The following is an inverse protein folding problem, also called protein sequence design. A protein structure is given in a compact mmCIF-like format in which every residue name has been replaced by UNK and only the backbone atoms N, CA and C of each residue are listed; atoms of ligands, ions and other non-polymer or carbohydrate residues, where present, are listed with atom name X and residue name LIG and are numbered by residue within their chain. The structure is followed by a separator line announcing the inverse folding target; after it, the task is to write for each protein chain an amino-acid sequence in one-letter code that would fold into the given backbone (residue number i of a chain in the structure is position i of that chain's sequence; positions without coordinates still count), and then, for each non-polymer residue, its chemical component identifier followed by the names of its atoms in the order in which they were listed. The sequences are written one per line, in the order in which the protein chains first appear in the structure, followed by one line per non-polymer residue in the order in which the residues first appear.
data_IF_595377185229
#
_entry.id   IF_595377185229
#
_cell.length_a   1.000
_cell.length_b   1.000
_cell.length_c   1.000
_cell.angle_alpha   90.00
_cell.angle_beta   90.00
_cell.angle_gamma   90.00
#
_symmetry.space_group_name_H-M   'P 1'
#
loop_
_entity.id
_entity.type
_entity.pdbx_description
1 polymer ?
#
# COMPACT_ATOMS: atom_id res chain seq x y z
N UNK A 1 13.83 -16.91 -18.91
CA UNK A 1 12.73 -16.48 -18.23
C UNK A 1 12.55 -16.68 -16.72
N UNK A 2 12.73 -15.11 -16.10
CA UNK A 2 12.62 -15.03 -15.00
C UNK A 2 11.45 -15.79 -14.19
N UNK A 3 11.51 -17.11 -13.43
CA UNK A 3 10.62 -17.38 -12.84
C UNK A 3 9.42 -16.79 -12.11
N UNK A 4 9.93 -15.30 -11.15
CA UNK A 4 8.57 -14.79 -10.19
C UNK A 4 8.04 -13.74 -11.33
N UNK A 5 8.06 -13.86 -12.42
CA UNK A 5 7.37 -12.49 -13.34
C UNK A 5 5.89 -13.21 -13.37
N UNK A 6 5.64 -15.07 -13.68
CA UNK A 6 4.45 -15.13 -13.44
C UNK A 6 4.01 -15.41 -12.43
N UNK A 7 4.64 -14.89 -11.11
CA UNK A 7 4.27 -15.34 -9.81
C UNK A 7 3.04 -14.32 -9.49
N UNK A 8 1.48 -14.72 -9.51
CA UNK A 8 0.38 -13.64 -9.30
C UNK A 8 0.73 -12.92 -7.41
N UNK A 9 -0.24 -11.97 -7.44
CA UNK A 9 0.33 -11.11 -6.71
C UNK A 9 -1.45 -10.06 -5.93
N UNK A 10 -1.49 -10.32 -5.12
CA UNK A 10 -2.61 -9.06 -5.02
C UNK A 10 -1.79 -7.81 -5.10
N UNK A 11 -2.90 -6.92 -6.20
CA UNK A 11 -2.98 -5.86 -6.78
C UNK A 11 -4.06 -4.98 -6.31
N UNK A 12 -3.75 -3.75 -5.05
CA UNK A 12 -5.27 -2.90 -4.59
C UNK A 12 -4.98 -1.61 -5.56
N UNK A 13 -5.86 -1.05 -6.03
CA UNK A 13 -6.24 -0.41 -6.91
C UNK A 13 -6.96 0.88 -6.90
N UNK A 14 -7.08 1.99 -6.80
CA UNK A 14 -7.48 2.84 -6.85
C UNK A 14 -7.97 3.70 -8.02
N UNK A 15 -9.22 4.01 -8.55
CA UNK A 15 -9.67 4.77 -9.77
C UNK A 15 -8.83 5.61 -10.28
N UNK A 16 -8.54 6.19 -10.76
CA UNK A 16 -7.49 7.27 -11.32
C UNK A 16 -8.39 8.45 -11.20
N UNK A 17 -7.57 9.61 -11.15
CA UNK A 17 -8.52 10.95 -11.22
C UNK A 17 -8.67 11.29 -12.40
N UNK A 18 -9.47 12.44 -12.80
CA UNK A 18 -9.30 13.41 -14.34
C UNK A 18 -8.16 12.65 -15.35
N UNK A 19 -7.11 13.36 -14.62
CA UNK A 19 -5.77 13.21 -15.35
C UNK A 19 -5.10 11.92 -15.21
N UNK A 20 -5.08 10.96 -14.44
CA UNK A 20 -4.72 9.79 -14.58
C UNK A 20 -5.12 8.66 -15.13
N UNK A 21 -7.02 8.89 -15.58
CA UNK A 21 -7.38 8.43 -16.48
C UNK A 21 -6.81 8.11 -18.01
N UNK A 22 -6.04 9.62 -18.50
CA UNK A 22 -5.42 9.50 -19.74
C UNK A 22 -4.12 8.78 -20.09
N UNK A 23 -3.10 8.86 -18.59
CA UNK A 23 -2.26 8.00 -18.45
C UNK A 23 -2.46 6.54 -18.27
N UNK A 24 -4.21 5.85 -17.60
CA UNK A 24 -4.26 4.60 -17.46
C UNK A 24 -4.61 4.28 -19.03
N UNK A 25 -4.96 4.62 -20.19
CA UNK A 25 -5.43 4.75 -21.19
C UNK A 25 -3.60 4.40 -22.04
N UNK A 26 -3.01 5.34 -21.80
CA UNK A 26 -1.63 5.39 -22.49
C UNK A 26 -1.10 3.98 -22.12
N UNK A 27 -1.07 3.29 -20.97
CA UNK A 27 -0.34 2.32 -20.17
C UNK A 27 -1.02 0.96 -20.87
N UNK A 28 -1.84 1.20 -21.25
CA UNK A 28 -3.17 -0.13 -21.49
C UNK A 28 -2.56 -0.35 -22.73
N UNK A 29 -2.62 0.82 -23.63
CA UNK A 29 -2.13 0.99 -24.86
C UNK A 29 -0.52 0.58 -25.38
N UNK A 30 0.16 0.61 -24.40
CA UNK A 30 1.75 0.31 -24.04
C UNK A 30 1.67 -1.09 -24.14
N UNK A 31 1.04 -1.72 -23.00
CA UNK A 31 0.46 -3.13 -23.06
C UNK A 31 0.02 -4.14 -24.28
N UNK A 32 -0.88 -3.21 -25.21
CA UNK A 32 -1.56 -3.91 -26.02
C UNK A 32 -0.45 -4.33 -27.15
N UNK A 33 0.36 -3.34 -27.28
CA UNK A 33 1.42 -3.07 -28.42
C UNK A 33 2.57 -4.38 -27.79
N UNK A 34 3.14 -5.03 -26.74
CA UNK A 34 3.97 -5.39 -26.57
C UNK A 34 3.69 -6.72 -27.04
N UNK A 35 3.49 -8.11 -26.25
CA UNK A 35 2.96 -9.55 -26.22
C UNK A 35 2.03 -9.70 -26.49
N UNK A 36 1.27 -11.16 -26.33
CA UNK A 36 0.15 -11.80 -25.73
C UNK A 36 -0.32 -11.29 -24.42
N UNK A 37 0.91 -11.72 -23.68
CA UNK A 37 0.82 -11.73 -22.11
C UNK A 37 0.51 -10.40 -21.58
N UNK A 38 1.07 -9.30 -22.56
CA UNK A 38 0.80 -7.65 -22.43
C UNK A 38 -0.56 -7.33 -22.77
N UNK A 39 -1.30 -7.77 -23.75
CA UNK A 39 -2.85 -7.91 -24.01
C UNK A 39 -3.45 -8.46 -23.38
N UNK A 40 -3.61 -9.99 -22.70
CA UNK A 40 -3.93 -10.35 -21.74
C UNK A 40 -4.04 -9.20 -20.38
N UNK A 41 -2.97 -8.89 -19.66
CA UNK A 41 -2.82 -7.55 -18.86
C UNK A 41 -3.65 -6.16 -18.75
N UNK A 42 -3.73 -5.93 -20.11
CA UNK A 42 -4.57 -4.98 -20.61
C UNK A 42 -5.83 -5.20 -20.79
N UNK A 43 -6.30 -6.20 -20.79
CA UNK A 43 -7.86 -6.97 -20.88
C UNK A 43 -8.14 -7.06 -19.56
N UNK A 44 -7.83 -7.63 -18.84
CA UNK A 44 -7.32 -7.76 -16.89
C UNK A 44 -7.60 -6.07 -16.67
N UNK A 45 -7.18 -5.22 -16.55
CA UNK A 45 -7.14 -4.62 -16.28
C UNK A 45 -8.08 -3.56 -16.99
N UNK A 46 -8.83 -3.19 -17.75
CA UNK A 46 -10.05 -3.29 -18.43
C UNK A 46 -10.97 -3.78 -17.37
N UNK A 47 -11.35 -4.88 -17.78
CA UNK A 47 -12.56 -5.25 -17.21
C UNK A 47 -12.37 -4.61 -15.67
N UNK A 48 -11.70 -4.69 -15.15
CA UNK A 48 -11.60 -4.70 -13.51
C UNK A 48 -11.67 -3.20 -13.16
N UNK A 49 -11.28 -2.03 -14.16
CA UNK A 49 -11.53 -0.68 -14.03
C UNK A 49 -13.05 -0.57 -14.25
N UNK A 50 -13.35 -1.31 -15.39
CA UNK A 50 -15.12 -1.19 -16.10
C UNK A 50 -15.90 -1.05 -14.96
N UNK A 51 -15.65 -2.57 -13.98
CA UNK A 51 -16.35 -3.01 -12.95
C UNK A 51 -15.95 -2.40 -11.84
N UNK A 52 -15.59 -1.91 -11.90
CA UNK A 52 -15.68 -0.64 -10.71
C UNK A 52 -16.49 0.60 -10.85
N UNK A 53 -17.72 0.09 -10.15
CA UNK A 53 -18.54 1.18 -10.06
C UNK A 53 -18.77 2.27 -9.73
N UNK A 54 -19.79 2.88 -10.45
CA UNK A 54 -19.86 4.87 -9.99
C UNK A 54 -19.56 5.18 -7.98
N UNK A 55 -19.88 4.17 -7.96
CA UNK A 55 -19.91 4.45 -5.97
C UNK A 55 -18.33 3.99 -5.39
N UNK A 56 -17.60 3.06 -6.07
CA UNK A 56 -16.36 2.51 -5.11
C UNK A 56 -15.50 2.65 -6.26
N UNK A 57 -14.63 3.18 -5.67
CA UNK A 57 -13.17 3.75 -6.69
C UNK A 57 -11.75 2.78 -6.21
N UNK A 58 -11.92 1.63 -5.49
CA UNK A 58 -10.97 0.86 -4.93
C UNK A 58 -11.60 -0.83 -5.55
N UNK A 59 -10.81 -1.23 -5.90
CA UNK A 59 -10.65 -2.89 -6.70
C UNK A 59 -9.49 -3.29 -6.24
N UNK A 60 -9.50 -4.78 -5.93
CA UNK A 60 -8.68 -5.89 -5.85
C UNK A 60 -8.36 -6.66 -7.59
N UNK A 61 -7.22 -6.84 -7.81
CA UNK A 61 -6.91 -7.58 -8.89
C UNK A 61 -5.83 -8.71 -8.65
N UNK A 62 -5.78 -9.92 -9.29
CA UNK A 62 -4.90 -10.69 -9.10
C UNK A 62 -3.94 -10.95 -10.83
N UNK A 63 -3.01 -10.76 -10.51
CA UNK A 63 -2.29 -10.07 -11.89
C UNK A 63 -0.99 -10.99 -11.24
N UNK A 64 0.05 -11.35 -12.51
CA UNK A 64 1.58 -11.86 -12.11
C UNK A 64 2.12 -10.07 -12.24
N UNK A 65 3.33 -10.54 -10.98
CA UNK A 65 4.51 -9.77 -10.74
C UNK A 65 4.81 -8.83 -12.35
N UNK A 66 4.84 -9.49 -13.55
CA UNK A 66 5.22 -9.23 -14.43
C UNK A 66 3.77 -7.33 -14.39
N UNK A 67 2.92 -7.49 -14.51
CA UNK A 67 2.75 -6.01 -14.21
C UNK A 67 3.16 -4.81 -13.78
N UNK A 68 3.59 -5.14 -12.48
CA UNK A 68 4.33 -4.34 -11.81
C UNK A 68 5.85 -3.72 -12.65
N UNK A 69 6.40 -5.05 -13.20
CA UNK A 69 7.47 -4.39 -13.68
C UNK A 69 7.14 -3.81 -15.17
N UNK A 70 5.94 -4.25 -16.02
CA UNK A 70 5.93 -3.32 -17.07
C UNK A 70 4.85 -1.73 -16.98
N UNK A 71 4.75 -1.63 -15.32
CA UNK A 71 4.08 -0.30 -14.87
C UNK A 71 5.60 0.08 -14.67
N UNK A 72 6.29 -0.06 -14.00
CA UNK A 72 8.04 0.73 -13.44
C UNK A 72 8.47 0.95 -14.93
N UNK A 73 8.41 0.24 -16.51
CA UNK A 73 9.49 0.51 -17.28
C UNK A 73 8.61 1.68 -18.05
N UNK A 74 7.10 2.06 -17.76
CA UNK A 74 6.15 2.46 -18.31
C UNK A 74 6.75 3.57 -17.59
N UNK A 75 6.65 3.98 -16.40
CA UNK A 75 6.99 5.21 -15.55
C UNK A 75 8.00 5.99 -16.21
N UNK A 76 9.21 4.83 -15.93
CA UNK A 76 10.52 5.41 -16.44
C UNK A 76 10.88 5.89 -17.88
N UNK A 77 9.90 5.21 -18.90
CA UNK A 77 9.82 5.66 -20.21
C UNK A 77 9.05 6.88 -20.26
N UNK A 78 8.38 7.53 -19.50
CA UNK A 78 7.75 8.70 -19.54
C UNK A 78 8.77 9.98 -19.47
N UNK A 79 9.04 10.39 -19.91
CA UNK A 79 9.53 11.66 -20.18
C UNK A 79 9.55 13.00 -19.97
N UNK A 80 8.41 13.45 -19.20
CA UNK A 80 7.63 14.30 -19.08
C UNK A 80 6.42 13.99 -18.09
N UNK A 81 7.02 14.57 -16.74
CA UNK A 81 6.64 14.28 -15.63
C UNK A 81 5.01 15.32 -15.47
N UNK A 82 4.87 15.66 -16.46
CA UNK A 82 3.12 15.92 -16.98
C UNK A 82 1.82 15.38 -16.31
N UNK A 83 2.40 14.20 -17.14
CA UNK A 83 1.30 13.16 -16.29
C UNK A 83 1.41 12.38 -15.09
N UNK A 84 0.27 12.14 -14.33
CA UNK A 84 1.17 11.17 -13.05
C UNK A 84 1.38 9.92 -13.30
N UNK A 85 2.39 9.08 -12.27
CA UNK A 85 2.99 7.75 -12.94
C UNK A 85 1.30 6.89 -12.78
N UNK A 86 2.02 5.54 -13.60
CA UNK A 86 1.06 4.64 -13.13
C UNK A 86 1.17 4.03 -11.52
N UNK A 87 -0.32 4.19 -10.75
CA UNK A 87 0.14 4.06 -9.22
C UNK A 87 -0.38 2.16 -9.46
N UNK A 88 0.23 1.44 -9.00
CA UNK A 88 0.14 0.13 -8.62
C UNK A 88 0.50 -0.20 -7.21
N UNK A 89 -0.30 -0.69 -6.45
CA UNK A 89 0.31 -1.17 -5.20
C UNK A 89 0.06 -2.57 -4.48
N UNK A 90 0.69 -3.42 -4.68
CA UNK A 90 0.84 -4.93 -4.23
C UNK A 90 0.76 -4.70 -2.32
N UNK A 91 -0.40 -4.94 -1.80
CA UNK A 91 -0.29 -4.87 -0.60
C UNK A 91 -0.90 -6.13 0.15
N UNK A 92 -0.12 -6.32 1.80
CA UNK A 92 -0.17 -7.47 2.19
C UNK A 92 0.08 -8.74 1.68
N UNK A 93 0.84 -9.04 0.49
CA UNK A 93 0.98 -10.36 -0.11
C UNK A 93 1.84 -11.35 1.00
N UNK A 94 1.15 -12.21 1.28
CA UNK A 94 1.64 -13.37 2.59
C UNK A 94 3.43 -13.24 1.80
N UNK A 95 3.89 -13.18 3.11
CA UNK A 95 5.46 -13.96 2.74
C UNK A 95 5.53 -15.47 2.31
N UNK A 96 4.45 -16.58 3.26
CA UNK A 96 4.65 -17.84 3.62
C UNK A 96 3.97 -18.44 1.47
N UNK A 97 3.42 -17.59 0.93
CA UNK A 97 3.01 -17.77 -0.38
C UNK A 97 3.54 -17.22 -1.59
N UNK A 98 4.94 -17.09 -1.15
CA UNK A 98 6.13 -16.45 -2.40
C UNK A 98 6.96 -17.82 -2.30
N UNK A 99 7.91 -17.86 -3.77
CA UNK A 99 8.17 -18.64 -4.05
C UNK A 99 9.77 -18.82 -2.84
N UNK A 100 10.05 -19.96 -2.46
CA UNK A 100 11.14 -20.25 -1.13
C UNK A 100 12.31 -19.37 -1.20
N UNK A 101 12.78 -18.89 -2.57
CA UNK A 101 14.05 -18.32 -2.67
C UNK A 101 13.29 -16.72 -2.44
N UNK A 102 12.40 -16.16 -2.62
CA UNK A 102 11.93 -15.01 -2.18
C UNK A 102 11.74 -14.56 -0.80
N UNK A 103 11.38 -16.02 -0.05
CA UNK A 103 11.20 -16.13 1.13
C UNK A 103 12.65 -15.79 2.13
N UNK A 104 13.41 -17.13 1.43
CA UNK A 104 15.13 -16.33 2.15
C UNK A 104 15.88 -15.42 1.53
N UNK A 105 14.89 -14.09 1.11
CA UNK A 105 15.92 -13.32 0.95
C UNK A 105 15.29 -11.97 1.65
N UNK A 106 14.29 -12.52 2.68
CA UNK A 106 13.75 -11.50 3.98
C UNK A 106 13.77 -12.35 4.77
N UNK A 107 14.79 -13.04 5.76
CA UNK A 107 14.62 -13.97 6.70
C UNK A 107 13.62 -13.11 7.78
N UNK A 108 12.92 -13.76 8.83
CA UNK A 108 12.42 -13.43 10.08
C UNK A 108 13.38 -12.47 10.87
N UNK A 109 13.60 -11.29 11.16
CA UNK A 109 14.64 -10.77 12.28
C UNK A 109 14.85 -11.24 13.45
N UNK A 110 16.21 -11.89 14.08
CA UNK A 110 16.31 -12.33 14.97
C UNK A 110 16.03 -11.66 16.45
N UNK A 111 15.38 -10.73 16.68
CA UNK A 111 15.14 -10.05 17.76
C UNK A 111 13.54 -10.79 17.57
N UNK A 112 12.90 -10.70 17.05
CA UNK A 112 11.56 -11.37 16.84
C UNK A 112 11.38 -12.47 17.69
N UNK A 113 12.51 -13.50 17.17
CA UNK A 113 11.80 -14.97 17.84
C UNK A 113 13.04 -14.88 19.63
N UNK A 114 13.05 -13.38 19.49
CA UNK A 114 13.95 -13.38 20.84
C UNK A 114 12.76 -12.72 21.96
N UNK A 115 11.71 -12.08 21.33
CA UNK A 115 10.92 -10.90 22.11
C UNK A 115 9.30 -12.06 22.62
N UNK A 116 8.61 -11.87 23.62
CA UNK A 116 7.41 -12.16 23.55
C UNK A 116 7.28 -13.73 23.60
N UNK A 117 6.34 -14.07 22.65
CA UNK A 117 6.41 -15.32 22.81
C UNK A 117 7.14 -16.46 21.53
N UNK A 118 8.18 -15.40 21.23
CA UNK A 118 8.54 -15.58 19.50
C UNK A 118 8.12 -16.36 18.21
N UNK A 119 6.39 -16.39 18.34
CA UNK A 119 5.76 -16.45 16.99
C UNK A 119 5.09 -15.15 16.26
N UNK A 120 5.81 -15.96 15.13
CA UNK A 120 5.01 -15.01 14.04
C UNK A 120 3.90 -15.33 13.78
N UNK A 121 2.64 -13.92 14.18
CA UNK A 121 1.47 -14.28 13.57
C UNK A 121 1.33 -14.45 11.84
N UNK A 122 1.82 -13.52 11.17
CA UNK A 122 1.63 -13.40 10.23
C UNK A 122 2.85 -12.20 9.26
N UNK A 123 3.31 -12.70 8.65
CA UNK A 123 3.88 -11.62 7.34
C UNK A 123 3.83 -11.46 5.92
N UNK A 124 4.16 -10.16 6.01
CA UNK A 124 3.35 -9.97 4.57
C UNK A 124 4.77 -8.84 3.68
N UNK A 125 5.20 -9.11 2.46
CA UNK A 125 5.52 -8.20 1.52
C UNK A 125 4.93 -7.06 0.90
N UNK A 126 4.79 -5.85 0.66
CA UNK A 126 4.34 -4.64 -0.17
C UNK A 126 5.40 -4.30 -0.93
N UNK A 127 4.84 -4.37 -2.28
CA UNK A 127 5.44 -3.98 -3.29
C UNK A 127 4.58 -2.67 -4.22
N UNK A 128 5.04 -1.17 -4.81
CA UNK A 128 4.52 -0.53 -5.36
C UNK A 128 5.49 0.65 -5.95
N UNK A 129 4.64 1.40 -7.24
CA UNK A 129 5.27 2.60 -7.96
C UNK A 129 4.23 3.44 -7.05
N UNK A 130 5.58 4.85 -7.07
CA UNK A 130 5.42 5.47 -6.09
C UNK A 130 4.11 6.35 -6.61
N UNK A 131 3.43 7.09 -5.47
CA UNK A 131 3.25 7.21 -4.52
C UNK A 131 2.49 6.09 -4.09
N UNK A 132 2.48 5.22 -3.20
CA UNK A 132 1.92 4.30 -2.25
C UNK A 132 1.22 4.98 -1.28
N UNK A 133 0.18 4.16 -0.76
CA UNK A 133 -0.74 4.70 0.64
C UNK A 133 -1.14 4.27 1.35
N UNK A 134 -0.90 3.91 2.81
CA UNK A 134 -1.84 2.63 3.67
C UNK A 134 -2.40 3.91 4.90
N UNK A 135 -4.24 3.96 4.72
CA UNK A 135 -4.90 4.88 5.43
C UNK A 135 -4.63 4.84 7.39
N UNK A 136 -4.72 5.26 7.71
CA UNK A 136 -4.70 5.07 9.34
C UNK A 136 -5.68 3.91 9.85
N UNK A 137 -4.78 3.38 10.37
CA UNK A 137 -5.42 2.06 11.40
C UNK A 137 -4.83 1.28 12.40
N UNK A 138 -4.85 0.42 12.76
CA UNK A 138 -4.28 -0.17 14.21
C UNK A 138 -4.03 -1.39 13.93
N UNK A 139 -3.17 -2.23 14.34
CA UNK A 139 -3.29 -4.12 14.21
C UNK A 139 -3.19 -4.55 15.25
N UNK A 140 -4.01 -6.03 15.62
CA UNK A 140 -4.36 -6.41 16.97
C UNK A 140 -2.58 -7.37 17.63
N UNK A 141 -1.78 -7.17 16.67
CA UNK A 141 -0.29 -7.49 17.54
C UNK A 141 0.96 -6.72 16.94
N UNK A 142 1.77 -6.34 17.52
CA UNK A 142 3.18 -5.67 17.43
C UNK A 142 3.61 -6.30 15.90
N UNK A 143 4.06 -4.90 15.41
CA UNK A 143 4.71 -5.05 14.07
C UNK A 143 6.47 -4.59 13.99
N UNK A 144 6.83 -5.44 13.52
CA UNK A 144 8.37 -5.05 13.04
C UNK A 144 8.30 -4.75 11.29
N UNK A 145 7.99 -3.71 10.79
CA UNK A 145 7.99 -3.26 9.74
C UNK A 145 9.74 -2.43 8.90
N UNK A 146 9.62 -3.21 7.95
CA UNK A 146 11.31 -2.81 7.26
C UNK A 146 11.20 -2.65 5.75
N UNK A 147 11.91 -0.87 5.81
CA UNK A 147 12.02 -0.64 4.21
C UNK A 147 12.48 -1.12 3.31
N UNK A 148 12.81 -1.92 1.81
CA UNK A 148 13.74 -2.30 1.31
C UNK A 148 14.43 -1.94 0.43
N UNK A 149 13.16 -0.57 -0.28
CA UNK A 149 13.50 0.14 -1.27
C UNK A 149 13.45 1.12 -1.02
N UNK A 150 13.40 1.89 -2.03
CA UNK A 150 12.89 3.98 -1.50
C UNK A 150 13.10 4.15 -0.44
N UNK A 151 11.63 5.22 0.04
CA UNK A 151 11.34 5.65 1.58
C UNK A 151 10.07 6.02 1.49
N UNK A 152 9.80 5.82 3.12
CA UNK A 152 8.18 6.08 3.53
C UNK A 152 8.39 6.80 4.49
N UNK A 153 7.30 7.68 4.67
CA UNK A 153 7.00 8.29 5.88
C UNK A 153 5.65 7.57 6.49
N UNK A 154 6.10 7.52 8.00
CA UNK A 154 4.84 6.81 8.68
C UNK A 154 4.74 7.81 9.74
N UNK A 155 3.57 7.92 10.11
CA UNK A 155 2.78 8.94 11.01
C UNK A 155 1.85 8.17 12.08
N UNK A 156 2.39 8.24 13.51
CA UNK A 156 2.24 7.44 14.63
C UNK A 156 1.17 7.70 15.40
N UNK A 157 0.18 7.57 15.96
CA UNK A 157 -0.36 7.58 17.35
C UNK A 157 -0.52 6.96 18.57
N UNK A 158 -0.33 7.41 19.79
CA UNK A 158 -0.64 6.38 20.90
C UNK A 158 -2.17 5.86 20.56
N UNK A 159 -2.43 4.72 21.43
CA UNK A 159 -3.63 4.38 21.10
C UNK A 159 -4.68 4.75 21.27
N UNK A 160 -5.05 5.72 22.43
CA UNK A 160 -6.61 7.00 22.95
C UNK A 160 -5.83 8.00 22.17
N UNK A 161 -5.03 8.31 21.54
CA UNK A 161 -5.20 9.70 20.39
C UNK A 161 -6.03 9.19 19.49
N UNK A 162 -5.33 8.11 18.60
CA UNK A 162 -6.31 7.53 17.46
C UNK A 162 -7.18 7.17 17.61
N UNK A 163 -7.68 6.80 18.59
CA UNK A 163 -9.44 6.35 18.88
C UNK A 163 -9.78 7.78 19.14
N UNK A 164 -9.66 8.58 19.82
CA UNK A 164 -10.07 9.86 20.29
C UNK A 164 -10.07 10.53 18.68
N UNK A 165 -9.27 10.31 17.63
CA UNK A 165 -9.37 11.21 16.31
C UNK A 165 -10.30 10.17 15.36
N UNK A 166 -10.11 9.17 15.48
CA UNK A 166 -10.94 7.93 14.66
C UNK A 166 -12.76 8.49 14.77
N UNK A 167 -12.82 8.24 16.44
CA UNK A 167 -14.27 8.96 16.47
C UNK A 167 -14.53 10.36 16.64
N UNK A 168 -13.91 11.19 16.43
CA UNK A 168 -14.11 12.41 15.98
C UNK A 168 -14.37 12.81 14.49
N UNK A 169 -14.32 11.84 13.99
CA UNK A 169 -14.36 11.90 12.14
C UNK A 169 -15.52 11.03 12.10
N UNK A 170 -15.68 9.99 12.86
CA UNK A 170 -16.68 9.07 13.10
C UNK A 170 -18.49 10.22 13.15
N UNK A 171 -18.25 11.03 14.54
CA UNK A 171 -18.98 11.89 14.59
C UNK A 171 -19.25 12.68 13.50
N UNK A 172 -18.51 13.54 12.94
CA UNK A 172 -18.34 14.37 11.71
C UNK A 172 -19.22 13.51 11.20
N UNK A 173 -18.94 12.45 10.37
CA UNK A 173 -19.74 11.29 9.80
C UNK A 173 -21.29 10.89 10.15
N UNK A 174 -21.46 11.76 11.46
CA UNK A 174 -22.59 10.93 11.81
C UNK A 174 -22.84 9.57 11.89
N UNK A 175 -21.88 8.74 12.23
CA UNK A 175 -21.64 6.83 12.00
C UNK A 175 -21.16 6.89 12.95
N UNK A 176 -21.60 5.30 13.50
CA UNK A 176 -21.41 4.70 14.72
C UNK A 176 -20.20 3.66 14.00
N UNK A 177 -18.57 3.77 13.80
CA UNK A 177 -17.90 3.39 13.10
C UNK A 177 -17.38 2.12 14.12
N UNK A 178 -16.81 1.33 13.75
CA UNK A 178 -16.02 0.14 14.41
C UNK A 178 -14.24 0.32 13.62
N UNK A 179 -13.52 0.86 15.14
CA UNK A 179 -12.37 0.68 15.22
C UNK A 179 -11.20 -0.14 15.47
N UNK A 180 -12.22 -1.63 15.11
CA UNK A 180 -11.17 -2.59 15.28
C UNK A 180 -11.33 -3.49 13.75
N UNK A 181 -12.04 -3.21 12.80
CA UNK A 181 -11.87 -3.45 11.26
C UNK A 181 -11.51 -2.72 9.96
N UNK A 182 -10.64 -3.15 9.42
CA UNK A 182 -9.48 -2.88 8.46
C UNK A 182 -10.93 -2.86 7.46
N UNK A 183 -11.77 -2.12 7.26
CA UNK A 183 -13.06 -2.23 6.15
C UNK A 183 -12.76 -1.68 4.62
N UNK A 184 -13.49 -2.10 3.45
CA UNK A 184 -12.99 -1.23 1.99
C UNK A 184 -13.36 0.09 2.60
N UNK A 185 -14.47 1.04 3.06
CA UNK A 185 -14.37 2.12 4.01
C UNK A 185 -13.58 2.72 4.10
N UNK A 186 -11.96 2.15 4.65
CA UNK A 186 -10.66 2.93 5.01
C UNK A 186 -10.21 2.93 3.52
N UNK A 187 -10.40 2.48 2.68
CA UNK A 187 -9.63 2.37 1.56
C UNK A 187 -10.27 3.24 0.25
N UNK A 188 -11.44 4.01 0.53
CA UNK A 188 -12.10 5.03 -0.24
C UNK A 188 -13.45 5.62 0.38
N UNK A 189 -13.92 6.51 0.28
CA UNK A 189 -15.09 7.70 0.29
C UNK A 189 -14.75 8.55 1.38
N UNK A 190 -15.39 9.19 2.06
CA UNK A 190 -15.69 10.59 2.93
C UNK A 190 -14.72 10.01 4.09
N UNK A 191 -14.92 9.26 4.32
CA UNK A 191 -13.96 8.84 5.85
C UNK A 191 -12.49 8.55 5.98
N UNK A 192 -12.19 7.84 4.73
CA UNK A 192 -10.95 7.69 4.26
C UNK A 192 -10.34 9.72 4.11
N UNK A 193 -10.86 10.11 3.16
CA UNK A 193 -10.53 12.01 2.93
C UNK A 193 -10.14 12.58 3.68
N UNK A 194 -11.49 12.56 5.38
CA UNK A 194 -11.07 12.81 6.36
C UNK A 194 -10.21 12.64 7.29
N UNK A 195 -10.31 11.31 7.37
CA UNK A 195 -8.66 10.32 7.80
C UNK A 195 -7.70 11.05 7.37
N UNK A 196 -7.56 11.43 6.02
CA UNK A 196 -6.57 11.29 4.94
C UNK A 196 -6.12 12.92 5.81
N UNK A 197 -7.07 13.72 5.52
CA UNK A 197 -6.67 15.26 6.18
C UNK A 197 -6.25 15.57 7.44
N UNK A 198 -7.22 14.74 8.45
CA UNK A 198 -6.88 14.71 9.76
C UNK A 198 -5.53 14.21 10.37
N UNK A 199 -4.97 13.50 9.72
CA UNK A 199 -3.65 12.94 10.15
C UNK A 199 -2.23 13.83 8.78
N UNK A 200 -2.63 13.82 8.08
CA UNK A 200 -1.63 14.82 6.89
C UNK A 200 -2.14 15.94 6.09
N UNK A 201 -2.70 16.89 6.87
CA UNK A 201 -2.99 17.59 6.88
C UNK A 201 -2.31 18.59 7.38
N UNK A 202 -2.49 20.55 7.81
CA UNK A 202 -1.91 21.21 8.04
C UNK A 202 -2.45 21.47 9.31
N UNK A 203 -3.77 20.77 10.13
CA UNK A 203 -4.46 21.55 11.07
C UNK A 203 -3.96 21.20 12.55
N UNK A 204 -3.95 21.58 13.24
CA UNK A 204 -3.22 21.69 14.66
C UNK A 204 -3.73 20.37 15.54
N UNK A 205 -4.41 19.50 14.86
CA UNK A 205 -4.71 17.79 15.65
C UNK A 205 -2.74 17.22 15.60
N UNK A 206 -1.82 17.77 15.00
CA UNK A 206 -0.93 17.39 14.55
C UNK A 206 0.29 17.08 16.26
N UNK A 207 -0.25 17.62 16.84
CA UNK A 207 0.59 17.66 18.35
C UNK A 207 0.72 16.37 19.07
N UNK A 208 0.09 14.91 18.55
CA UNK A 208 0.20 14.01 19.52
C UNK A 208 1.06 12.62 18.03
N UNK A 209 1.09 12.96 16.78
CA UNK A 209 1.88 12.35 15.72
C UNK A 209 3.24 12.65 15.90
N UNK A 210 3.69 11.68 15.80
CA UNK A 210 5.05 10.94 15.28
C UNK A 210 5.07 10.87 13.99
N UNK A 211 6.04 11.48 13.67
CA UNK A 211 6.61 11.41 12.50
C UNK A 211 8.13 10.99 12.23
N UNK A 212 8.04 9.70 11.31
CA UNK A 212 9.08 8.96 11.07
C UNK A 212 9.32 8.88 9.66
N UNK A 213 10.49 9.19 8.61
CA UNK A 213 11.06 8.77 7.37
C UNK A 213 11.87 7.22 7.46
N UNK A 214 11.41 6.66 6.81
CA UNK A 214 12.21 4.98 7.17
C UNK A 214 12.67 5.07 5.35
N UNK A 215 14.03 5.14 5.33
CA UNK A 215 14.68 4.76 3.99
C UNK A 215 15.46 2.88 3.82
N UNK A 216 15.50 2.66 2.73
CA UNK A 216 16.53 1.12 2.51
C UNK A 216 17.10 0.86 3.59
N UNK A 217 16.84 -0.32 4.41
CA UNK A 217 17.38 -0.97 5.66
C UNK A 217 16.86 -0.36 6.84
N UNK A 218 16.15 0.38 7.31
CA UNK A 218 15.25 1.31 8.36
C UNK A 218 14.60 0.00 8.69
N UNK A 219 14.17 -0.47 10.50
CA UNK A 219 13.50 -0.87 10.78
C UNK A 219 12.46 0.03 11.86
N UNK A 220 11.19 0.02 11.95
CA UNK A 220 10.22 0.01 12.64
C UNK A 220 9.62 -0.47 13.74
N UNK A 221 9.77 -0.36 14.62
CA UNK A 221 8.66 -1.17 15.74
C UNK A 221 7.44 -0.55 15.90
N UNK A 222 6.35 -1.23 15.67
CA UNK A 222 4.98 -0.47 15.65
C UNK A 222 4.48 -1.02 17.08
N UNK A 223 4.78 -0.53 18.44
CA UNK A 223 3.55 -1.47 19.13
C UNK A 223 2.24 -1.73 18.83
N UNK A 224 1.92 -2.79 19.80
CA UNK A 224 0.32 -3.03 19.98
C UNK A 224 -0.56 -2.05 20.14
N UNK A 225 -1.75 -1.79 19.22
CA UNK A 225 -2.90 -0.99 19.31
C UNK A 225 -2.60 0.00 19.11
N UNK A 226 -0.67 0.57 18.66
CA UNK A 226 -0.66 1.97 17.80
C UNK A 226 -1.38 2.10 16.40
N UNK A 227 -1.93 3.31 16.64
CA UNK A 227 -2.53 4.12 15.28
C UNK A 227 -1.71 4.09 14.26
N UNK A 228 -1.54 3.74 13.00
CA UNK A 228 -0.50 4.55 12.19
C UNK A 228 -1.42 4.66 10.24
N UNK A 229 -0.63 5.31 9.88
CA UNK A 229 -0.73 5.85 8.43
C UNK A 229 0.68 6.13 7.66
N UNK A 230 0.93 5.40 6.66
CA UNK A 230 2.15 5.18 6.26
C UNK A 230 1.85 5.77 4.38
N UNK A 231 2.95 6.49 3.95
CA UNK A 231 2.53 6.92 2.34
C UNK A 231 4.26 7.19 1.99
N UNK A 232 4.41 6.64 0.58
CA UNK A 232 5.70 7.09 -0.41
C UNK A 232 6.27 8.08 0.48
N UNK A 233 7.40 8.77 0.44
CA UNK A 233 8.08 9.85 0.46
C UNK A 233 7.92 10.47 -0.94
N UNK A 234 8.09 10.03 -2.07
CA UNK A 234 7.86 10.30 -3.59
C UNK A 234 6.73 10.36 -4.38
N UNK A 235 6.74 10.85 -5.13
CA UNK A 235 5.46 10.56 -6.24
C UNK A 235 6.19 10.82 -7.49
N UNK A 236 7.24 9.88 -7.41
CA UNK A 236 8.26 9.29 -9.09
C UNK A 236 8.01 8.15 -9.85
N UNK A 237 6.51 7.82 -9.58
CA UNK A 237 6.50 6.57 -10.22
C UNK A 237 7.94 5.08 -10.20
N UNK A 238 8.74 5.25 -9.24
CA UNK A 238 9.70 4.05 -8.78
C UNK A 238 9.24 3.16 -7.75
N UNK A 239 9.96 2.24 -8.16
CA UNK A 239 9.40 0.95 -7.06
C UNK A 239 9.96 1.84 -5.82
N UNK A 240 8.40 1.20 -4.81
CA UNK A 240 8.60 1.20 -3.33
C UNK A 240 8.45 0.00 -2.64
N UNK A 241 9.47 -0.61 -1.88
CA UNK A 241 9.30 -1.70 -1.18
C UNK A 241 9.42 -2.06 0.20
N UNK A 242 8.67 -3.12 0.96
CA UNK A 242 8.33 -3.31 2.32
C UNK A 242 8.16 -4.47 2.96
N UNK A 243 8.95 -5.00 3.98
CA UNK A 243 8.41 -6.41 4.78
C UNK A 243 8.13 -5.80 5.87
N UNK A 244 7.21 -6.47 6.08
CA UNK A 244 6.97 -6.42 7.89
C UNK A 244 6.21 -8.12 8.44
N UNK A 245 6.42 -7.78 9.76
CA UNK A 245 6.15 -9.04 10.42
C UNK A 245 5.15 -8.69 11.84
N UNK A 246 3.85 -9.29 11.52
CA UNK A 246 3.60 -8.96 12.97
C UNK A 246 3.65 -10.76 14.15
N UNK A 247 3.91 -10.36 15.64
CA UNK A 247 4.07 -11.38 16.46
C UNK A 247 3.90 -11.17 17.36
N UNK A 248 4.22 -12.22 18.74
CA UNK A 248 3.16 -12.09 19.72
C UNK A 248 3.69 -12.21 21.22
#
# INVERSE_FOLDING_TARGET
MDPFLQWDFPYELIKPSKHGSETVALFLDSLNRQDAIGQELAAALQTTIAEASHKHQFFQLYAPLRLLVRALEFNNAQRIKENPPIQLYIAQSLLPDLPSSLQSDVPAPELIRKVGKGDIYSSSIWLGTEPTYTPLHRDPNPNLFCQLCSSKVVRLLPPDKGLELYNSVQTRLRRLGNSRIRSTEMMEGEEREMLHGAVWGNEPTAADIQEVTLRAGDGLFIPKGWWHSIRSERSDGQLNGSVNWWFR
#
